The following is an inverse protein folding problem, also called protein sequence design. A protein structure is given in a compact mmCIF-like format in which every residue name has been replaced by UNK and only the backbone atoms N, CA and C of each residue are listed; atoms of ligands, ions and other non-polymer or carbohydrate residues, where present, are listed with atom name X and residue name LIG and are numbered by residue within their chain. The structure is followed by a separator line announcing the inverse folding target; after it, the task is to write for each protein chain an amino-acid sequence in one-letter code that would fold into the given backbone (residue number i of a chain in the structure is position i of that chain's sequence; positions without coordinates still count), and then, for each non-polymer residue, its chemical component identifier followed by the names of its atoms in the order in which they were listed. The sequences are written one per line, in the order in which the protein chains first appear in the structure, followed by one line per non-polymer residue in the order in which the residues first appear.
data_IF_724198504242
#
_entry.id   IF_724198504242
#
_cell.length_a   1.000
_cell.length_b   1.000
_cell.length_c   1.000
_cell.angle_alpha   90.00
_cell.angle_beta   90.00
_cell.angle_gamma   90.00
#
_symmetry.space_group_name_H-M   'P 1'
#
loop_
_entity.id
_entity.type
_entity.pdbx_description
1 polymer ?
#
# COMPACT_ATOMS: atom_id res chain seq x y z
N UNK A 1 13.27 -6.20 3.43
CA UNK A 1 13.73 -7.38 2.61
C UNK A 1 12.56 -8.47 3.41
N UNK A 2 11.55 -9.32 2.58
CA UNK A 2 10.82 -10.11 3.58
C UNK A 2 11.88 -11.71 3.22
N UNK A 3 13.06 -11.66 4.18
CA UNK A 3 13.44 -13.58 3.63
C UNK A 3 13.15 -14.33 4.38
N UNK A 4 11.94 -15.13 3.63
CA UNK A 4 11.58 -16.40 4.21
C UNK A 4 10.32 -16.30 5.01
N UNK A 5 9.47 -15.57 4.70
CA UNK A 5 8.29 -15.50 5.68
C UNK A 5 7.34 -15.82 5.15
N UNK A 6 6.71 -16.89 5.23
CA UNK A 6 5.00 -17.48 4.34
C UNK A 6 4.12 -16.11 4.96
N UNK A 7 3.89 -15.63 4.14
CA UNK A 7 2.90 -14.76 5.15
C UNK A 7 1.26 -15.33 4.45
N UNK A 8 0.61 -15.29 5.68
CA UNK A 8 -0.68 -15.99 5.57
C UNK A 8 -1.17 -15.97 4.55
N UNK A 9 -2.12 -16.66 3.63
CA UNK A 9 -2.89 -16.38 2.54
C UNK A 9 -3.80 -15.42 2.72
N UNK A 10 -3.82 -14.52 1.98
CA UNK A 10 -5.02 -13.37 2.19
C UNK A 10 -6.22 -13.88 1.80
N UNK A 11 -7.01 -14.72 2.66
CA UNK A 11 -8.83 -14.75 2.34
C UNK A 11 -9.22 -13.58 3.86
N UNK A 12 -10.77 -13.96 3.96
CA UNK A 12 -11.28 -13.12 4.27
C UNK A 12 -11.51 -13.04 6.03
N UNK A 13 -10.32 -14.09 6.61
CA UNK A 13 -9.87 -13.89 7.98
C UNK A 13 -8.31 -13.75 8.09
N UNK A 14 -7.67 -14.36 6.94
CA UNK A 14 -6.12 -13.69 7.31
C UNK A 14 -6.04 -12.57 6.17
N UNK A 15 -5.42 -11.77 7.26
CA UNK A 15 -4.43 -10.36 6.41
C UNK A 15 -2.84 -10.10 6.19
N UNK A 16 -2.39 -11.42 5.91
CA UNK A 16 -1.16 -11.58 5.41
C UNK A 16 -0.09 -11.55 6.69
N UNK A 17 -0.22 -10.77 7.41
CA UNK A 17 0.23 -10.57 8.99
C UNK A 17 -0.68 -11.11 10.24
N UNK A 18 -1.71 -11.45 10.17
CA UNK A 18 -2.48 -11.94 11.29
C UNK A 18 -3.81 -12.31 11.16
N UNK A 19 -4.27 -13.28 11.63
CA UNK A 19 -5.76 -13.42 11.48
C UNK A 19 -6.92 -13.19 12.54
N UNK A 20 -8.11 -12.95 12.07
CA UNK A 20 -9.32 -12.28 12.52
C UNK A 20 -9.46 -13.67 13.49
N UNK A 21 -10.38 -13.05 15.12
CA UNK A 21 -10.43 -13.58 15.97
C UNK A 21 -12.00 -13.14 16.30
N UNK A 22 -12.82 -14.04 16.78
CA UNK A 22 -14.17 -13.51 17.24
C UNK A 22 -13.94 -12.01 18.16
N UNK A 23 -15.10 -11.05 18.05
CA UNK A 23 -14.46 -9.97 19.02
C UNK A 23 -14.71 -8.61 18.34
N UNK A 24 -13.92 -9.03 16.94
CA UNK A 24 -13.24 -7.70 15.96
C UNK A 24 -11.75 -7.90 16.24
N UNK A 25 -10.91 -8.82 16.86
CA UNK A 25 -9.79 -8.63 16.91
C UNK A 25 -8.90 -9.17 15.65
N UNK A 26 -7.67 -8.92 15.07
CA UNK A 26 -6.83 -9.37 14.57
C UNK A 26 -5.77 -9.28 14.77
N UNK A 27 -5.46 -11.08 15.14
CA UNK A 27 -4.25 -11.40 16.04
C UNK A 27 -3.27 -11.80 15.46
N UNK A 28 -1.58 -11.05 14.99
CA UNK A 28 -0.72 -11.16 14.83
C UNK A 28 0.01 -12.65 15.04
N UNK A 29 1.00 -12.83 13.43
CA UNK A 29 0.98 -14.00 13.55
C UNK A 29 2.73 -14.28 12.69
N UNK A 30 3.20 -13.11 12.23
CA UNK A 30 3.87 -12.97 12.07
C UNK A 30 5.12 -11.75 11.94
N UNK A 31 6.33 -12.52 11.79
CA UNK A 31 7.42 -11.37 12.98
C UNK A 31 8.20 -11.08 11.16
N UNK A 32 7.98 -9.81 11.12
CA UNK A 32 9.03 -9.19 9.85
C UNK A 32 10.64 -8.75 10.48
N UNK A 33 11.40 -8.95 9.51
CA UNK A 33 12.68 -7.77 9.71
C UNK A 33 12.71 -6.98 8.08
N UNK A 34 12.70 -5.79 8.53
CA UNK A 34 12.75 -4.62 8.00
C UNK A 34 14.35 -4.42 7.18
N UNK A 35 14.82 -4.02 6.93
CA UNK A 35 16.03 -3.15 6.36
C UNK A 35 15.97 -1.91 5.65
N UNK A 36 16.20 -1.05 6.07
CA UNK A 36 16.74 0.20 5.93
C UNK A 36 17.81 0.42 4.87
N UNK A 37 17.67 1.50 3.94
CA UNK A 37 19.07 1.92 3.11
C UNK A 37 20.00 2.43 3.40
N UNK A 38 19.90 2.69 4.77
CA UNK A 38 21.52 2.67 5.91
C UNK A 38 22.12 1.86 6.36
N UNK A 39 21.22 0.67 6.09
CA UNK A 39 21.84 -0.87 6.69
C UNK A 39 21.23 -1.30 7.92
N UNK A 40 20.40 -0.21 8.70
CA UNK A 40 19.75 -0.61 9.65
C UNK A 40 18.71 -1.94 9.92
N UNK A 41 18.54 -2.46 11.22
CA UNK A 41 17.49 -3.83 10.63
C UNK A 41 16.81 -3.12 11.84
N UNK A 42 15.31 -3.72 11.91
CA UNK A 42 14.52 -3.86 13.16
C UNK A 42 13.82 -5.27 12.65
N UNK A 43 13.08 -5.82 13.99
CA UNK A 43 12.32 -6.94 13.66
C UNK A 43 10.89 -6.32 14.24
N UNK A 44 9.90 -6.50 13.61
CA UNK A 44 8.61 -5.36 13.67
C UNK A 44 7.67 -7.11 14.24
N UNK A 45 6.60 -7.10 14.74
CA UNK A 45 5.50 -7.84 15.36
C UNK A 45 4.36 -7.16 15.30
N UNK A 46 3.24 -6.90 14.70
CA UNK A 46 2.27 -6.63 14.59
C UNK A 46 1.56 -7.75 15.75
N UNK A 47 1.08 -7.07 16.86
CA UNK A 47 0.77 -8.30 17.98
C UNK A 47 -1.11 -8.10 17.49
N UNK A 48 -1.50 -6.92 17.82
CA UNK A 48 -3.12 -6.97 17.50
C UNK A 48 -3.69 -5.85 16.69
N UNK A 49 -4.51 -5.84 16.23
CA UNK A 49 -5.60 -4.87 15.48
C UNK A 49 -6.93 -4.58 15.92
N UNK A 50 -7.32 -3.61 17.06
CA UNK A 50 -8.44 -3.51 17.44
C UNK A 50 -8.74 -2.05 17.66
N UNK A 51 -9.52 -1.35 16.24
CA UNK A 51 -9.68 0.20 16.71
C UNK A 51 -8.52 1.17 16.28
N UNK A 52 -7.39 0.45 16.53
CA UNK A 52 -5.57 0.75 16.53
C UNK A 52 -4.98 -0.59 16.35
N UNK A 53 -3.43 -0.18 16.24
CA UNK A 53 -2.32 -1.21 16.27
C UNK A 53 -1.43 -1.39 17.56
N UNK A 54 -1.50 -2.38 17.78
CA UNK A 54 -0.77 -2.37 18.91
C UNK A 54 0.51 -3.76 18.52
N UNK A 55 2.26 -2.96 18.74
CA UNK A 55 2.96 -3.88 17.94
C UNK A 55 4.37 -3.77 18.78
N UNK A 56 5.12 -4.68 18.60
CA UNK A 56 6.59 -4.27 19.22
C UNK A 56 7.83 -4.52 17.81
N UNK A 57 8.72 -4.20 18.49
CA UNK A 57 9.49 -3.86 17.73
C UNK A 57 11.21 -3.50 18.51
N UNK A 58 12.04 -3.85 17.89
CA UNK A 58 13.86 -3.99 18.56
C UNK A 58 14.62 -3.90 17.02
N UNK A 59 15.75 -2.69 17.39
CA UNK A 59 17.09 -2.55 16.55
C UNK A 59 17.68 -3.40 17.10
N UNK A 60 18.60 -4.11 15.80
CA UNK A 60 19.35 -4.83 15.62
C UNK A 60 20.62 -3.64 16.27
N UNK A 61 21.80 -3.97 17.04
CA UNK A 61 22.76 -3.23 17.05
C UNK A 61 24.41 -4.00 16.47
N UNK A 62 23.91 -4.51 15.64
CA UNK A 62 25.40 -5.61 14.79
C UNK A 62 25.52 -7.02 15.46
N UNK A 63 25.27 -7.09 16.42
CA UNK A 63 25.31 -7.80 17.57
C UNK A 63 24.42 -9.10 17.83
N UNK A 64 23.45 -8.25 18.15
CA UNK A 64 22.01 -8.68 18.97
C UNK A 64 21.28 -7.81 18.87
N UNK A 65 19.66 -8.15 19.20
CA UNK A 65 18.86 -7.28 19.15
C UNK A 65 18.89 -6.60 20.17
N UNK A 66 18.49 -5.56 20.10
CA UNK A 66 18.00 -4.05 21.60
C UNK A 66 16.71 -5.09 22.16
N UNK A 67 16.70 -4.26 23.41
CA UNK A 67 15.64 -4.38 24.02
C UNK A 67 13.98 -4.42 23.42
N UNK A 68 13.11 -5.24 23.13
CA UNK A 68 12.07 -5.08 22.72
C UNK A 68 10.82 -3.61 23.77
N UNK A 69 10.49 -2.92 22.61
CA UNK A 69 9.56 -1.70 22.67
C UNK A 69 8.27 -2.21 22.08
N UNK A 70 7.41 -1.79 22.99
CA UNK A 70 6.03 -2.20 22.93
C UNK A 70 4.94 -0.79 22.26
N UNK A 71 4.13 -0.29 21.53
CA UNK A 71 3.70 0.82 20.95
C UNK A 71 2.47 0.11 20.40
N UNK A 72 1.44 1.48 20.57
CA UNK A 72 -0.13 1.73 20.21
C UNK A 72 -0.14 2.78 19.12
N UNK A 73 -0.60 2.76 18.15
CA UNK A 73 -1.28 3.81 17.49
C UNK A 73 -2.71 3.55 17.01
N UNK A 74 -3.36 4.11 17.79
CA UNK A 74 -4.97 4.67 17.36
C UNK A 74 -5.45 5.08 16.12
N UNK A 75 -5.95 4.71 15.39
CA UNK A 75 -6.78 5.13 14.57
C UNK A 75 -7.87 6.27 14.05
N UNK A 76 -7.93 7.01 13.02
CA UNK A 76 -8.90 7.94 12.99
C UNK A 76 -9.13 8.88 14.13
N UNK A 77 -7.97 9.50 14.59
CA UNK A 77 -7.22 10.33 15.36
C UNK A 77 -6.89 11.45 14.63
N UNK A 78 -6.61 11.63 13.62
CA UNK A 78 -6.35 12.62 12.59
C UNK A 78 -7.25 12.81 11.32
N UNK A 79 -6.95 13.47 10.36
CA UNK A 79 -7.37 13.78 9.38
C UNK A 79 -7.09 13.12 8.02
N UNK A 80 -6.11 11.70 8.30
CA UNK A 80 -5.44 11.08 7.58
C UNK A 80 -5.95 9.36 7.07
N UNK A 81 -5.72 9.07 6.00
CA UNK A 81 -6.29 8.10 6.09
C UNK A 81 -5.18 6.62 6.65
N UNK A 82 -3.48 6.50 6.96
CA UNK A 82 -2.46 6.16 7.04
C UNK A 82 -2.45 6.70 9.07
N UNK A 83 -1.57 5.61 9.23
CA UNK A 83 -1.10 5.86 10.33
C UNK A 83 0.96 5.28 10.24
N UNK A 84 1.58 6.73 10.29
CA UNK A 84 3.01 6.53 10.32
C UNK A 84 3.72 6.53 11.84
N UNK A 85 4.60 6.07 11.47
CA UNK A 85 5.55 5.35 12.37
C UNK A 85 7.01 5.37 12.35
N UNK A 86 7.98 6.20 13.03
CA UNK A 86 9.17 5.82 12.69
C UNK A 86 10.15 5.12 13.98
N UNK A 87 10.98 4.01 13.73
CA UNK A 87 11.69 3.24 14.65
C UNK A 87 12.57 4.11 15.48
N UNK A 88 13.43 5.25 14.49
CA UNK A 88 13.96 6.28 15.48
C UNK A 88 13.55 6.35 16.46
N UNK A 89 12.61 7.53 16.16
CA UNK A 89 12.17 8.18 17.06
C UNK A 89 11.24 7.45 18.21
N UNK A 90 10.57 6.16 17.95
CA UNK A 90 9.92 5.46 18.76
C UNK A 90 8.59 6.08 18.67
N UNK A 91 8.00 7.00 18.04
CA UNK A 91 7.17 7.84 17.55
C UNK A 91 5.68 7.54 16.53
N UNK A 92 4.59 7.88 16.38
CA UNK A 92 3.91 8.25 15.78
C UNK A 92 4.53 9.43 15.04
N UNK A 93 4.64 9.52 13.25
CA UNK A 93 4.96 10.75 12.52
C UNK A 93 3.51 11.62 12.21
N UNK A 94 3.16 12.85 12.68
CA UNK A 94 2.22 13.08 12.13
C UNK A 94 2.51 14.16 10.61
N UNK A 95 1.27 14.28 10.11
CA UNK A 95 1.16 15.54 8.45
C UNK A 95 2.14 14.63 7.76
N UNK A 96 2.49 13.50 7.80
CA UNK A 96 3.26 13.33 6.61
C UNK A 96 2.28 12.84 5.16
N UNK A 97 0.77 13.24 5.50
CA UNK A 97 -0.32 13.37 4.14
C UNK A 97 -0.64 14.20 4.25
N UNK A 98 -1.50 14.95 2.77
CA UNK A 98 -2.72 15.38 3.62
C UNK A 98 -3.95 15.35 3.62
N UNK A 99 -4.86 15.98 4.17
CA UNK A 99 -6.46 15.40 4.49
C UNK A 99 -6.92 14.78 3.66
N UNK A 100 -7.68 13.41 4.32
CA UNK A 100 -8.20 12.58 3.46
C UNK A 100 -9.45 13.24 2.12
N UNK A 101 -9.59 14.19 2.49
CA UNK A 101 -10.32 14.99 1.27
C UNK A 101 -9.50 15.72 0.30
N UNK A 102 -8.33 15.42 0.50
CA UNK A 102 -7.18 16.79 -0.06
C UNK A 102 -6.55 15.99 -1.59
N UNK A 103 -6.95 14.59 -1.71
CA UNK A 103 -6.10 13.57 -2.65
C UNK A 103 -6.54 12.88 -3.09
N UNK A 104 -6.35 12.22 -4.37
CA UNK A 104 -6.84 11.13 -5.26
C UNK A 104 -5.64 9.96 -5.93
N UNK A 105 -4.98 10.64 -6.21
CA UNK A 105 -3.42 9.51 -6.86
C UNK A 105 -2.11 9.82 -5.86
N UNK A 106 -1.48 9.13 -5.71
CA UNK A 106 0.03 9.17 -4.98
C UNK A 106 0.69 8.20 -6.13
N UNK A 107 1.69 9.49 -6.74
CA UNK A 107 2.87 8.91 -7.44
C UNK A 107 3.84 8.85 -6.65
N UNK A 108 4.57 7.66 -6.42
CA UNK A 108 4.92 6.80 -5.72
C UNK A 108 5.99 5.81 -6.52
N UNK A 109 7.39 5.26 -5.11
CA UNK A 109 7.99 3.60 -5.85
C UNK A 109 7.28 3.38 -4.29
N UNK A 110 7.01 1.99 -4.87
CA UNK A 110 6.70 1.06 -3.71
C UNK A 110 7.43 -0.31 -3.85
N UNK A 111 7.62 -1.16 -2.87
CA UNK A 111 7.58 -2.55 -2.85
C UNK A 111 6.51 -3.67 -3.36
N UNK A 112 6.69 -4.25 -4.41
CA UNK A 112 5.30 -5.29 -4.65
C UNK A 112 6.19 -6.66 -5.16
N UNK A 113 5.78 -7.41 -5.23
CA UNK A 113 6.24 -8.94 -5.59
C UNK A 113 6.14 -8.80 -7.15
N UNK A 114 7.53 -8.93 -7.81
CA UNK A 114 7.58 -9.33 -8.91
C UNK A 114 7.24 -10.69 -9.44
N UNK A 115 6.48 -11.17 -10.72
CA UNK A 115 6.35 -12.74 -10.71
C UNK A 115 6.15 -13.60 -9.24
N UNK A 116 5.84 -12.53 -8.51
CA UNK A 116 5.31 -13.71 -7.39
C UNK A 116 6.81 -14.50 -6.60
N UNK A 117 7.52 -13.65 -7.06
CA UNK A 117 8.72 -14.50 -5.99
C UNK A 117 9.94 -13.54 -5.73
N UNK A 118 9.88 -12.40 -6.37
CA UNK A 118 10.72 -11.47 -5.34
C UNK A 118 10.05 -9.90 -5.10
N UNK A 119 10.95 -9.33 -4.09
CA UNK A 119 10.30 -8.06 -3.87
C UNK A 119 10.74 -7.09 -4.65
N UNK A 120 10.50 -6.44 -5.53
CA UNK A 120 10.81 -5.09 -6.26
C UNK A 120 10.65 -4.16 -5.85
N UNK A 121 11.32 -2.64 -5.88
CA UNK A 121 10.85 -1.41 -5.90
C UNK A 121 10.49 -0.82 -7.08
N UNK A 122 8.83 -1.04 -7.45
CA UNK A 122 8.57 -0.46 -8.46
C UNK A 122 7.77 1.34 -8.56
N UNK A 123 8.07 1.42 -9.76
CA UNK A 123 7.68 3.50 -9.90
C UNK A 123 5.87 3.07 -9.93
N UNK A 124 5.26 3.68 -9.36
CA UNK A 124 3.87 3.56 -9.46
C UNK A 124 2.74 4.12 -9.21
N UNK A 125 1.58 4.09 -9.23
CA UNK A 125 0.39 5.05 -8.92
C UNK A 125 -0.77 4.39 -7.68
N UNK A 126 -0.47 5.00 -6.66
CA UNK A 126 -1.53 4.33 -5.97
C UNK A 126 -2.91 5.26 -5.58
N UNK A 127 -3.94 4.59 -5.05
CA UNK A 127 -4.80 5.42 -5.20
C UNK A 127 -5.38 5.80 -3.90
N UNK A 128 -6.25 7.02 -3.18
CA UNK A 128 -6.42 6.68 -2.26
C UNK A 128 -7.67 6.17 -2.18
N UNK A 129 -8.41 5.53 -1.12
CA UNK A 129 -9.53 4.85 -0.51
C UNK A 129 -10.88 5.67 -0.83
N UNK A 130 -10.78 7.15 -1.16
CA UNK A 130 -12.09 8.10 -1.99
C UNK A 130 -12.74 7.58 -3.53
N UNK A 131 -11.78 7.28 -3.80
CA UNK A 131 -11.52 7.07 -5.55
C UNK A 131 -12.06 5.57 -5.58
N UNK A 132 -12.51 4.99 -6.83
CA UNK A 132 -12.10 3.63 -7.33
C UNK A 132 -11.68 3.47 -8.77
N UNK A 133 -10.87 3.04 -9.73
CA UNK A 133 -10.38 2.79 -10.38
C UNK A 133 -10.82 1.43 -11.44
N UNK A 134 -11.28 1.32 -12.62
CA UNK A 134 -10.90 0.35 -13.69
C UNK A 134 -10.19 0.79 -14.47
N UNK A 135 -9.54 -0.30 -14.96
CA UNK A 135 -8.12 -0.70 -15.98
C UNK A 135 -8.88 -1.10 -17.04
N UNK A 136 -8.38 -0.42 -18.15
CA UNK A 136 -9.42 -0.47 -19.58
C UNK A 136 -8.02 -0.79 -20.37
N UNK A 137 -8.02 -2.22 -21.27
CA UNK A 137 -7.27 -2.21 -22.15
C UNK A 137 -7.51 -3.30 -23.02
N UNK A 138 -7.37 -3.26 -24.55
CA UNK A 138 -6.66 -1.87 -25.21
C UNK A 138 -8.27 -0.68 -25.39
N UNK A 139 -7.59 0.53 -25.52
CA UNK A 139 -8.49 1.05 -25.66
C UNK A 139 -7.74 2.51 -26.42
N UNK A 140 -7.94 3.31 -26.75
CA UNK A 140 -7.52 4.39 -27.40
C UNK A 140 -7.82 5.78 -26.45
N UNK A 141 -6.23 6.22 -26.37
CA UNK A 141 -6.12 6.97 -25.24
C UNK A 141 -6.44 8.35 -25.61
N UNK A 142 -6.41 8.97 -27.06
CA UNK A 142 -6.96 10.13 -27.47
C UNK A 142 -7.94 10.63 -27.88
N UNK A 143 -8.93 9.56 -27.39
CA UNK A 143 -10.59 9.60 -27.75
C UNK A 143 -11.32 10.90 -27.23
N UNK A 144 -12.52 11.34 -27.82
CA UNK A 144 -12.90 12.44 -27.10
C UNK A 144 -14.22 11.72 -26.58
N UNK A 145 -14.50 10.63 -26.72
CA UNK A 145 -16.24 10.21 -26.45
C UNK A 145 -15.58 9.37 -25.38
N UNK A 146 -16.43 10.02 -23.75
CA UNK A 146 -16.33 9.19 -22.82
C UNK A 146 -17.35 8.06 -22.84
N UNK A 147 -16.69 6.84 -22.38
CA UNK A 147 -17.97 5.75 -22.39
C UNK A 147 -17.30 5.07 -20.85
N UNK A 148 -18.11 5.39 -19.76
CA UNK A 148 -17.55 4.71 -18.06
C UNK A 148 -17.76 3.74 -18.27
N UNK A 149 -16.61 2.44 -17.84
CA UNK A 149 -17.20 1.21 -17.96
C UNK A 149 -18.07 0.72 -16.90
N UNK A 150 -18.19 -0.48 -16.77
CA UNK A 150 -19.54 -0.84 -15.65
C UNK A 150 -19.21 -0.77 -14.58
N UNK A 151 -20.05 -0.69 -13.35
CA UNK A 151 -19.60 -0.39 -12.55
C UNK A 151 -18.57 -1.08 -11.67
N UNK A 152 -19.03 -2.75 -12.17
CA UNK A 152 -18.60 -4.01 -11.49
C UNK A 152 -17.11 -3.63 -11.98
N UNK A 153 -16.55 -2.77 -12.77
CA UNK A 153 -15.45 -3.32 -13.55
C UNK A 153 -14.14 -1.97 -11.98
N UNK A 154 -15.18 -1.23 -11.23
CA UNK A 154 -14.05 -0.32 -10.39
C UNK A 154 -13.61 -1.03 -9.30
N UNK A 155 -12.49 -0.99 -9.43
CA UNK A 155 -11.63 -1.30 -7.65
C UNK A 155 -11.67 -0.61 -6.94
N UNK A 156 -11.31 -0.68 -5.64
CA UNK A 156 -10.59 0.39 -4.72
C UNK A 156 -9.26 -0.53 -3.74
N UNK A 157 -8.82 -1.44 -5.18
CA UNK A 157 -7.48 -1.99 -4.05
C UNK A 157 -6.97 -0.67 -4.42
N UNK A 158 -5.64 -0.45 -3.66
CA UNK A 158 -4.78 0.82 -3.20
C UNK A 158 -4.12 0.74 -4.92
N UNK A 159 -3.75 -0.20 -5.24
CA UNK A 159 -2.49 -0.72 -5.99
C UNK A 159 -2.99 -1.09 -7.76
N UNK A 160 -4.34 -0.85 -7.38
CA UNK A 160 -5.40 -0.79 -9.07
C UNK A 160 -4.36 -0.62 -9.95
N UNK A 161 -4.02 0.88 -10.20
CA UNK A 161 -3.11 1.45 -10.97
C UNK A 161 -1.86 0.69 -10.93
N UNK A 162 -0.86 0.90 -9.83
CA UNK A 162 0.08 0.37 -9.50
C UNK A 162 0.89 1.19 -10.54
N UNK A 163 1.67 -0.48 -10.72
CA UNK A 163 3.33 -0.33 -12.08
C UNK A 163 2.28 -0.81 -13.31
N UNK A 164 1.46 -0.99 -13.38
CA UNK A 164 0.70 -1.82 -14.48
C UNK A 164 0.47 -0.84 -15.71
N UNK A 165 0.99 0.35 -15.72
CA UNK A 165 0.65 1.28 -16.81
C UNK A 165 1.99 1.33 -17.86
N UNK A 166 2.94 0.57 -17.71
CA UNK A 166 4.21 0.44 -18.37
C UNK A 166 4.86 -0.93 -17.97
N UNK A 167 5.36 -1.58 -18.96
CA UNK A 167 6.36 -2.98 -18.97
C UNK A 167 7.80 -2.63 -17.72
N UNK A 168 8.61 -3.49 -17.32
CA UNK A 168 9.24 -3.13 -16.41
C UNK A 168 10.79 -2.03 -16.91
N UNK A 169 10.36 -2.61 -18.49
CA UNK A 169 11.35 -2.26 -19.36
C UNK A 169 10.55 -1.40 -20.50
N UNK A 170 11.01 -0.30 -20.94
CA UNK A 170 10.24 0.23 -22.20
C UNK A 170 9.06 1.48 -21.69
N UNK A 171 8.82 1.93 -22.80
CA UNK A 171 7.62 2.86 -22.78
C UNK A 171 6.62 2.53 -22.28
N UNK A 172 5.16 3.87 -21.20
CA UNK A 172 4.18 3.41 -21.50
C UNK A 172 3.34 2.57 -22.22
N UNK A 173 2.25 1.58 -22.08
CA UNK A 173 1.00 0.96 -22.77
C UNK A 173 0.40 2.35 -23.51
N UNK A 174 0.76 2.33 -25.06
CA UNK A 174 0.07 3.66 -25.76
C UNK A 174 -1.81 2.83 -26.00
N UNK A 175 -2.31 1.57 -25.18
CA UNK A 175 -3.31 1.34 -25.82
C UNK A 175 -4.12 0.82 -24.17
N UNK A 176 -3.19 1.73 -23.18
CA UNK A 176 -3.80 1.46 -21.74
C UNK A 176 -4.39 2.43 -21.09
N UNK A 177 -5.97 2.93 -20.59
CA UNK A 177 -6.57 3.85 -20.08
C UNK A 177 -7.28 3.97 -18.78
N UNK A 178 -6.95 4.32 -17.75
CA UNK A 178 -7.39 4.36 -16.13
C UNK A 178 -8.48 5.02 -16.06
N UNK A 179 -9.96 4.34 -15.30
CA UNK A 179 -10.69 5.74 -15.34
C UNK A 179 -11.19 5.73 -14.02
N UNK A 180 -10.89 7.02 -13.21
CA UNK A 180 -10.76 7.20 -11.61
C UNK A 180 -12.21 7.26 -11.70
N UNK A 181 -13.04 7.19 -10.88
CA UNK A 181 -14.13 7.76 -10.10
C UNK A 181 -14.41 7.79 -8.20
N UNK A 182 -14.74 9.35 -8.07
CA UNK A 182 -14.58 9.98 -7.55
C UNK A 182 -16.35 10.37 -7.66
N UNK A 183 -16.91 9.87 -6.22
CA UNK A 183 -18.53 10.25 -6.49
C UNK A 183 -18.89 9.76 -7.03
N UNK A 184 -19.49 10.87 -8.04
CA UNK A 184 -20.43 11.14 -9.42
C UNK A 184 -19.24 11.38 -10.56
N UNK A 185 -18.26 11.74 -10.67
CA UNK A 185 -17.27 12.89 -11.04
C UNK A 185 -16.55 11.32 -11.83
N UNK A 186 -16.07 10.88 -13.03
CA UNK A 186 -15.35 10.50 -13.70
C UNK A 186 -13.87 11.42 -13.85
N UNK A 187 -12.56 10.98 -14.51
CA UNK A 187 -11.45 11.48 -15.14
C UNK A 187 -10.89 9.89 -16.00
N UNK A 188 -10.43 10.04 -16.76
CA UNK A 188 -9.46 9.61 -17.86
C UNK A 188 -8.09 9.72 -17.48
N UNK A 189 -6.97 8.84 -17.15
CA UNK A 189 -5.76 8.81 -16.87
C UNK A 189 -5.26 7.57 -18.26
N UNK A 190 -4.10 8.34 -18.71
CA UNK A 190 -3.06 7.58 -19.22
C UNK A 190 -1.66 8.00 -19.49
N UNK A 191 -0.75 6.90 -19.67
CA UNK A 191 0.48 7.61 -19.22
C UNK A 191 1.36 7.73 -20.85
N UNK A 192 2.09 8.86 -20.85
CA UNK A 192 2.51 9.07 -22.51
C UNK A 192 3.70 9.18 -22.80
N UNK A 193 4.35 9.49 -21.53
CA UNK A 193 6.19 9.41 -21.45
C UNK A 193 6.17 8.57 -20.18
N UNK A 194 8.04 8.43 -20.03
CA UNK A 194 7.85 7.43 -18.81
C UNK A 194 8.75 9.04 -17.66
N UNK A 195 8.44 9.94 -17.97
CA UNK A 195 9.40 11.16 -16.89
C UNK A 195 10.82 11.48 -17.55
#
# INVERSE_FOLDING_TARGET
VFANSTLLPANGLNFGWGSYSPGGIISGKVVFVLEYENGDHYKFFIEKYQAGYTFKYAKWNGTSWEATQTRTIANGTDDAFFNYFSFDSGAKVENLEPSKSAWDLMFTRYYTFFNGQMMYRMAGVLQSPNVSVAYVRPETQGTSTFSAPAAASYSKTISTIGHSWKPTIGAPHADAVYYIKEGSTYYRLYFTTNG
#
